data_IF_549474871231
#
_entry.id   IF_549474871231
#
_cell.length_a   1.000
_cell.length_b   1.000
_cell.length_c   1.000
_cell.angle_alpha   90.00
_cell.angle_beta   90.00
_cell.angle_gamma   90.00
#
_symmetry.space_group_name_H-M   'P 1'
#
loop_
_entity.id
_entity.type
_entity.pdbx_description
1 polymer ?
#
# COMPACT_ATOMS: atom_id res chain seq x y z
N UNK A 1 4.23 -5.87 22.95
CA UNK A 1 4.84 -5.08 22.24
C UNK A 1 4.09 -5.33 21.27
N UNK A 2 2.90 -4.46 20.57
CA UNK A 2 2.44 -4.28 19.17
C UNK A 2 2.99 -4.95 17.69
N UNK A 3 3.05 -6.41 17.81
CA UNK A 3 3.49 -6.59 16.31
C UNK A 3 2.86 -6.09 15.39
N UNK A 4 2.67 -4.77 14.69
CA UNK A 4 2.13 -4.28 13.31
C UNK A 4 3.17 -5.24 12.35
N UNK A 5 1.98 -6.14 11.92
CA UNK A 5 2.45 -7.00 11.37
C UNK A 5 2.69 -6.31 9.77
N UNK A 6 2.63 -5.06 9.25
CA UNK A 6 2.43 -4.43 8.13
C UNK A 6 3.08 -3.14 8.48
N UNK A 7 3.76 -2.92 6.98
CA UNK A 7 4.49 -1.82 7.14
C UNK A 7 3.20 -0.42 6.79
N UNK A 8 3.87 0.98 7.10
CA UNK A 8 2.79 2.35 6.48
C UNK A 8 4.10 3.01 5.92
N UNK A 9 3.45 3.24 4.74
CA UNK A 9 3.90 4.31 4.11
C UNK A 9 3.07 5.52 4.23
N UNK A 10 4.03 6.69 4.38
CA UNK A 10 3.43 8.13 4.51
C UNK A 10 4.16 8.82 3.53
N UNK A 11 3.01 9.35 2.68
CA UNK A 11 4.11 10.20 1.61
C UNK A 11 2.85 11.13 1.34
N UNK A 12 2.50 11.82 0.19
CA UNK A 12 1.58 12.78 -0.02
C UNK A 12 -0.08 12.14 0.34
N UNK A 13 -0.77 12.24 1.30
CA UNK A 13 -1.75 12.08 1.26
C UNK A 13 -2.16 11.42 2.54
N UNK A 14 -2.85 10.26 2.43
CA UNK A 14 -2.83 9.47 3.77
C UNK A 14 -2.18 8.59 3.28
N UNK A 15 -1.94 7.83 5.10
CA UNK A 15 -1.52 6.60 5.47
C UNK A 15 -1.57 5.40 4.73
N UNK A 16 -0.33 4.32 4.18
CA UNK A 16 -1.09 3.63 3.69
C UNK A 16 -0.22 2.13 4.83
N UNK A 17 -1.05 1.53 4.54
CA UNK A 17 -0.93 0.28 5.51
C UNK A 17 -0.47 -1.03 4.63
N UNK A 18 0.84 -1.73 4.31
CA UNK A 18 1.10 -2.29 3.85
C UNK A 18 1.29 -4.27 4.05
N UNK A 19 0.40 -5.08 4.10
CA UNK A 19 1.21 -6.44 5.02
C UNK A 19 1.88 -7.18 3.82
N UNK A 20 3.21 -6.54 2.91
CA UNK A 20 3.98 -7.19 1.99
C UNK A 20 4.95 -7.93 2.89
N UNK A 21 5.40 -8.17 3.63
CA UNK A 21 6.66 -9.02 4.62
C UNK A 21 6.86 -10.28 3.63
N UNK A 22 7.96 -9.82 2.78
CA UNK A 22 8.34 -10.75 1.87
C UNK A 22 8.14 -10.89 0.81
N UNK A 23 7.68 -9.93 0.50
CA UNK A 23 7.33 -9.33 -1.18
C UNK A 23 7.63 -8.57 -1.62
N UNK A 24 8.45 -8.57 -2.83
CA UNK A 24 8.44 -6.39 -3.23
C UNK A 24 7.54 -6.31 -3.61
N UNK A 25 7.41 -4.72 -3.50
CA UNK A 25 6.26 -3.82 -3.89
C UNK A 25 7.32 -3.12 -4.78
N UNK A 26 6.42 -3.71 -6.33
CA UNK A 26 7.28 -2.90 -7.25
C UNK A 26 6.55 -1.34 -7.33
N UNK A 27 7.82 -0.39 -7.54
CA UNK A 27 7.67 1.07 -8.10
C UNK A 27 6.64 2.06 -8.84
N UNK A 28 6.17 0.93 -9.70
CA UNK A 28 4.76 1.42 -10.23
C UNK A 28 3.77 1.45 -9.45
N UNK A 29 3.63 0.31 -8.92
CA UNK A 29 2.24 -0.66 -7.69
C UNK A 29 2.29 0.90 -6.52
N UNK A 30 3.80 1.17 -6.09
CA UNK A 30 3.96 2.02 -5.13
C UNK A 30 3.27 3.40 -5.53
N UNK A 31 3.35 3.51 -6.88
CA UNK A 31 3.26 5.01 -7.40
C UNK A 31 1.63 5.12 -7.31
N UNK A 32 0.88 4.32 -7.58
CA UNK A 32 -0.22 4.01 -7.88
C UNK A 32 -1.01 4.01 -6.36
N UNK A 33 -0.69 3.54 -5.37
CA UNK A 33 -1.15 3.68 -4.15
C UNK A 33 -1.04 4.66 -3.04
N UNK A 34 0.60 5.61 -3.76
CA UNK A 34 0.64 7.23 -3.84
C UNK A 34 -1.07 7.84 -4.19
N UNK A 35 -0.88 7.88 -5.39
CA UNK A 35 -2.15 8.33 -6.11
C UNK A 35 -3.40 8.44 -5.69
N UNK A 36 -3.70 7.42 -4.97
CA UNK A 36 -4.79 6.51 -4.30
C UNK A 36 -5.04 6.91 -2.93
N UNK A 37 -4.19 7.20 -2.35
CA UNK A 37 -3.83 7.80 -0.78
C UNK A 37 -4.31 9.17 -1.08
N UNK A 38 -3.86 9.61 -1.91
CA UNK A 38 -3.89 11.22 -2.24
C UNK A 38 -5.65 11.86 -2.71
N UNK A 39 -6.33 10.99 -3.01
CA UNK A 39 -7.63 11.24 -3.45
C UNK A 39 -8.49 11.61 -2.74
N UNK A 40 -9.39 12.46 -3.16
CA UNK A 40 -10.22 13.77 -1.75
C UNK A 40 -11.81 13.10 -1.21
N UNK A 41 -11.79 11.57 -0.94
CA UNK A 41 -12.88 10.65 -0.68
C UNK A 41 -12.02 9.58 -0.56
N UNK A 42 -10.33 9.15 -0.12
CA UNK A 42 -10.06 8.19 0.92
C UNK A 42 -10.19 9.32 2.54
N UNK A 43 -10.71 8.44 3.38
CA UNK A 43 -10.83 9.11 4.95
C UNK A 43 -10.43 8.56 5.45
N UNK A 44 -9.46 7.50 5.69
CA UNK A 44 -8.51 6.79 6.70
C UNK A 44 -7.00 6.16 6.54
N UNK A 45 -6.98 5.31 5.52
CA UNK A 45 -5.96 4.72 4.88
C UNK A 45 -6.37 3.93 4.18
N UNK A 46 -5.07 3.95 3.14
CA UNK A 46 -5.67 2.83 1.76
C UNK A 46 -4.58 1.29 2.79
N UNK A 47 -5.11 0.14 2.29
CA UNK A 47 -4.71 -1.26 2.62
C UNK A 47 -4.17 -1.75 1.42
N UNK A 48 -2.78 -2.46 1.47
CA UNK A 48 -2.92 -3.21 0.10
C UNK A 48 -2.36 -4.88 1.05
N UNK A 49 -2.32 -5.91 0.27
CA UNK A 49 -2.04 -6.96 0.66
C UNK A 49 -0.97 -7.68 -1.01
N UNK A 50 -0.09 -8.53 -0.24
CA UNK A 50 1.01 -8.94 -1.51
C UNK A 50 0.20 -10.34 -2.08
N UNK A 51 -1.09 -10.67 -2.18
CA UNK A 51 -1.58 -11.46 -2.64
C UNK A 51 -1.92 -10.92 -4.22
N UNK A 52 -1.63 -9.86 -4.89
CA UNK A 52 -1.95 -9.23 -5.93
C UNK A 52 -0.83 -9.96 -6.59
N UNK A 53 -0.96 -11.14 -7.87
CA UNK A 53 -0.38 -11.72 -8.69
C UNK A 53 -0.76 -10.96 -9.79
N UNK A 54 -0.06 -9.96 -10.85
CA UNK A 54 -0.32 -9.45 -12.16
C UNK A 54 0.18 -11.20 -12.97
N UNK A 55 -0.52 -12.06 -12.89
CA UNK A 55 -0.47 -13.05 -14.16
C UNK A 55 -0.59 -11.98 -15.56
N UNK A 56 0.83 -11.72 -16.68
CA UNK A 56 0.38 -11.62 -18.18
C UNK A 56 -0.18 -12.66 -18.87
N UNK A 57 -1.30 -13.18 -18.97
CA UNK A 57 -1.70 -13.88 -20.57
C UNK A 57 -1.37 -13.16 -21.74
#
# INVERSE_FOLDING_TARGET
MNKQNYEVIRENGLPIKAWMRGVQLEDEARRQLINVAAMPFIHKHVAVMPDVHWYPI
#
